data_IF_249866495979
#
_entry.id   IF_249866495979
#
_cell.length_a   1.000
_cell.length_b   1.000
_cell.length_c   1.000
_cell.angle_alpha   90.00
_cell.angle_beta   90.00
_cell.angle_gamma   90.00
#
_symmetry.space_group_name_H-M   'P 1'
#
loop_
_entity.id
_entity.type
_entity.pdbx_description
1 polymer ?
#
# COMPACT_ATOMS: atom_id res chain seq x y z
N UNK A 1 9.68 55.04 -68.43
CA UNK A 1 9.37 54.05 -67.34
C UNK A 1 8.02 53.81 -67.43
N UNK A 2 7.81 52.62 -68.83
CA UNK A 2 6.70 52.46 -69.12
C UNK A 2 5.62 51.43 -69.90
N UNK A 3 6.39 50.40 -69.40
CA UNK A 3 6.45 48.86 -70.31
C UNK A 3 5.70 47.92 -69.21
N UNK A 4 5.09 47.85 -67.89
CA UNK A 4 4.99 47.22 -66.95
C UNK A 4 3.43 46.85 -66.77
N UNK A 5 2.92 47.99 -67.11
CA UNK A 5 1.58 48.46 -66.39
C UNK A 5 0.41 47.39 -67.69
N UNK A 6 1.18 47.55 -68.62
CA UNK A 6 0.00 46.23 -70.00
C UNK A 6 0.57 44.95 -69.39
N UNK A 7 1.30 44.10 -68.61
CA UNK A 7 1.17 43.19 -68.29
C UNK A 7 0.78 42.71 -67.37
N UNK A 8 0.88 43.75 -66.41
CA UNK A 8 -0.37 42.90 -65.23
C UNK A 8 -1.75 43.26 -65.63
N UNK A 9 -2.29 43.44 -66.27
CA UNK A 9 -3.94 43.85 -66.80
C UNK A 9 -4.55 42.49 -67.01
N UNK A 10 -3.59 41.59 -68.17
CA UNK A 10 -4.26 40.20 -67.86
C UNK A 10 -4.21 39.38 -66.76
N UNK A 11 -3.08 39.55 -65.57
CA UNK A 11 -2.94 38.81 -64.60
C UNK A 11 -3.85 38.91 -63.93
N UNK A 12 -4.54 40.42 -63.64
CA UNK A 12 -5.48 41.09 -62.74
C UNK A 12 -6.90 40.43 -62.71
N UNK A 13 -7.24 40.42 -64.73
CA UNK A 13 -8.34 39.59 -64.80
C UNK A 13 -8.66 38.31 -64.94
N UNK A 14 -7.26 37.47 -64.61
CA UNK A 14 -7.40 36.08 -64.17
C UNK A 14 -7.52 35.83 -62.73
N UNK A 15 -6.86 36.99 -62.17
CA UNK A 15 -6.81 36.90 -60.24
C UNK A 15 -8.15 37.14 -59.86
N UNK A 16 -9.01 38.15 -60.97
CA UNK A 16 -10.43 38.43 -60.20
C UNK A 16 -11.27 37.41 -60.89
N UNK A 17 -11.05 36.44 -61.78
CA UNK A 17 -11.87 35.34 -61.94
C UNK A 17 -11.25 34.17 -61.04
N UNK A 18 -9.95 33.93 -60.56
CA UNK A 18 -9.99 33.03 -59.54
C UNK A 18 -10.39 33.83 -58.32
N UNK A 19 -10.39 34.30 -57.75
CA UNK A 19 -11.13 35.60 -56.93
C UNK A 19 -12.77 34.74 -56.72
N UNK A 20 -12.96 35.30 -57.40
CA UNK A 20 -15.05 34.38 -57.67
C UNK A 20 -14.59 33.08 -57.32
N UNK A 21 -14.19 32.10 -58.22
CA UNK A 21 -13.97 30.65 -57.55
C UNK A 21 -13.70 30.57 -55.89
N UNK A 22 -12.65 31.34 -55.92
CA UNK A 22 -11.90 31.64 -54.23
C UNK A 22 -13.35 31.60 -53.37
N UNK A 23 -13.72 32.97 -53.25
CA UNK A 23 -15.02 33.30 -52.89
C UNK A 23 -15.89 31.84 -52.78
N UNK A 24 -16.30 31.38 -53.65
CA UNK A 24 -17.17 30.18 -53.75
C UNK A 24 -17.03 29.20 -52.84
N UNK A 25 -15.47 28.57 -53.19
CA UNK A 25 -14.81 27.75 -52.26
C UNK A 25 -15.18 28.30 -50.57
N UNK A 26 -15.15 29.12 -50.61
CA UNK A 26 -14.87 29.80 -48.89
C UNK A 26 -15.96 30.07 -48.20
N UNK A 27 -17.31 30.00 -49.42
CA UNK A 27 -18.60 30.22 -49.05
C UNK A 27 -19.40 28.57 -48.71
N UNK A 28 -18.52 28.10 -49.69
CA UNK A 28 -18.62 26.21 -49.43
C UNK A 28 -18.36 26.11 -48.10
N UNK A 29 -16.90 26.07 -47.54
CA UNK A 29 -16.42 25.86 -46.21
C UNK A 29 -17.16 26.60 -45.24
N UNK A 30 -17.18 27.65 -45.34
CA UNK A 30 -18.41 28.66 -44.04
C UNK A 30 -19.21 28.15 -44.00
N UNK A 31 -20.38 27.39 -45.06
CA UNK A 31 -21.19 27.05 -44.80
C UNK A 31 -21.46 25.46 -44.17
N UNK A 32 -20.14 24.94 -44.36
CA UNK A 32 -20.19 23.11 -43.99
C UNK A 32 -19.77 23.56 -42.40
N UNK A 33 -18.87 24.49 -41.82
CA UNK A 33 -18.01 25.13 -40.41
C UNK A 33 -20.10 25.52 -39.78
N UNK A 34 -20.75 26.06 -40.22
CA UNK A 34 -22.50 26.92 -39.92
C UNK A 34 -22.83 25.10 -39.68
N UNK A 35 -22.98 24.78 -40.40
CA UNK A 35 -23.61 23.63 -40.37
C UNK A 35 -23.01 22.48 -39.09
N UNK A 36 -21.53 22.30 -39.16
CA UNK A 36 -20.66 21.60 -38.32
C UNK A 36 -21.68 21.99 -36.84
N UNK A 37 -21.03 23.26 -36.50
CA UNK A 37 -21.70 24.46 -35.54
C UNK A 37 -23.21 23.97 -34.77
N UNK A 38 -24.15 24.23 -35.88
CA UNK A 38 -25.42 24.10 -35.23
C UNK A 38 -25.43 22.64 -34.82
N UNK A 39 -25.22 21.51 -35.52
CA UNK A 39 -25.16 20.47 -35.10
C UNK A 39 -24.78 19.58 -33.75
N UNK A 40 -23.47 20.97 -33.40
CA UNK A 40 -22.90 20.19 -32.08
C UNK A 40 -23.91 21.26 -31.23
N UNK A 41 -24.72 22.14 -31.15
CA UNK A 41 -25.25 23.29 -30.01
C UNK A 41 -27.11 22.12 -30.32
N UNK A 42 -27.22 21.44 -31.44
CA UNK A 42 -28.65 21.24 -31.53
C UNK A 42 -28.79 19.66 -31.18
N UNK A 43 -27.81 18.76 -31.17
CA UNK A 43 -27.43 17.36 -30.35
C UNK A 43 -25.72 17.28 -30.22
N UNK A 44 -25.64 18.10 -29.06
CA UNK A 44 -24.43 17.60 -28.27
C UNK A 44 -23.90 16.11 -27.76
N UNK A 45 -22.34 15.69 -28.19
CA UNK A 45 -22.31 14.84 -28.17
C UNK A 45 -22.50 13.98 -26.77
N UNK A 46 -23.46 13.52 -26.64
CA UNK A 46 -23.54 12.94 -25.53
C UNK A 46 -22.22 12.37 -25.10
N UNK A 47 -21.52 11.98 -24.43
CA UNK A 47 -20.56 11.22 -23.55
C UNK A 47 -21.03 9.71 -23.33
N UNK A 48 -21.06 8.50 -23.67
CA UNK A 48 -21.56 7.40 -23.11
C UNK A 48 -21.43 7.25 -21.96
N UNK A 49 -22.77 7.66 -21.43
CA UNK A 49 -23.00 7.05 -19.54
C UNK A 49 -22.56 5.61 -19.59
N UNK A 50 -21.54 5.53 -18.90
CA UNK A 50 -21.40 4.27 -18.12
C UNK A 50 -21.90 4.15 -16.89
N UNK A 51 -23.05 3.14 -17.32
CA UNK A 51 -23.45 2.21 -16.28
C UNK A 51 -22.56 2.11 -15.04
N UNK A 52 -22.92 3.05 -13.50
CA UNK A 52 -21.75 2.57 -12.62
C UNK A 52 -22.67 1.17 -11.90
N UNK A 53 -22.14 0.03 -12.45
CA UNK A 53 -22.35 -1.38 -11.94
C UNK A 53 -21.76 -1.35 -10.32
N UNK A 54 -22.46 -1.62 -9.51
CA UNK A 54 -21.75 -1.97 -7.91
C UNK A 54 -21.25 -3.44 -7.94
N UNK A 55 -19.91 -3.53 -7.64
CA UNK A 55 -19.18 -4.69 -7.74
C UNK A 55 -20.22 -5.74 -6.97
N UNK A 56 -21.33 -6.44 -7.85
CA UNK A 56 -21.93 -7.41 -7.20
C UNK A 56 -21.11 -8.72 -7.56
N UNK A 57 -20.72 -9.82 -6.02
CA UNK A 57 -20.32 -10.85 -6.15
C UNK A 57 -21.42 -11.77 -6.16
N UNK A 58 -21.74 -12.12 -8.17
CA UNK A 58 -22.82 -12.42 -8.22
C UNK A 58 -22.12 -14.05 -8.18
N UNK A 59 -22.62 -14.97 -7.21
CA UNK A 59 -22.42 -16.37 -7.83
C UNK A 59 -23.17 -16.92 -8.37
N UNK A 60 -24.26 -16.53 -8.29
CA UNK A 60 -24.97 -17.02 -9.36
C UNK A 60 -26.16 -16.60 -10.81
N UNK A 61 -25.56 -15.86 -11.52
CA UNK A 61 -26.24 -15.76 -12.61
C UNK A 61 -25.58 -15.72 -13.79
N UNK A 62 -25.03 -16.89 -14.48
CA UNK A 62 -24.89 -16.67 -15.64
C UNK A 62 -25.09 -16.58 -16.91
N UNK A 63 -25.16 -14.71 -17.64
CA UNK A 63 -25.20 -14.49 -19.13
C UNK A 63 -24.12 -14.25 -19.18
N UNK A 64 -23.51 -15.74 -20.53
CA UNK A 64 -21.92 -15.94 -20.77
C UNK A 64 -21.57 -15.39 -21.55
N UNK A 65 -21.22 -13.56 -21.45
CA UNK A 65 -20.16 -13.41 -22.18
C UNK A 65 -18.83 -13.14 -22.11
N UNK A 66 -18.14 -14.65 -21.05
CA UNK A 66 -16.95 -14.55 -20.38
C UNK A 66 -16.05 -15.18 -21.46
N UNK A 67 -17.07 -16.30 -22.19
CA UNK A 67 -16.14 -16.75 -23.59
C UNK A 67 -15.55 -16.28 -24.45
N UNK A 68 -15.66 -14.84 -24.53
CA UNK A 68 -15.02 -14.01 -25.77
C UNK A 68 -13.33 -13.90 -25.59
N UNK A 69 -13.20 -13.71 -24.16
CA UNK A 69 -11.51 -13.54 -23.62
C UNK A 69 -11.00 -15.12 -23.30
N UNK A 70 -11.69 -16.44 -22.92
CA UNK A 70 -11.13 -17.15 -22.57
C UNK A 70 -10.43 -17.87 -23.86
N UNK A 71 -10.33 -17.38 -24.96
CA UNK A 71 -9.20 -17.70 -25.85
C UNK A 71 -7.97 -17.36 -25.89
N UNK A 72 -7.47 -16.05 -24.69
CA UNK A 72 -6.25 -15.31 -24.37
C UNK A 72 -5.79 -15.82 -23.34
N UNK A 73 -6.85 -16.70 -22.60
CA UNK A 73 -6.25 -17.04 -20.93
C UNK A 73 -5.45 -18.48 -21.45
N UNK A 74 -3.75 -18.16 -20.71
CA UNK A 74 -3.35 -19.07 -20.49
C UNK A 74 -4.08 -20.50 -19.82
N UNK A 75 -3.84 -21.71 -20.89
CA UNK A 75 -4.32 -22.53 -20.20
C UNK A 75 -4.12 -23.02 -18.63
N UNK A 76 -4.54 -22.60 -17.33
CA UNK A 76 -4.55 -23.02 -16.33
C UNK A 76 -4.75 -24.50 -16.02
N UNK A 77 -3.60 -25.08 -15.66
CA UNK A 77 -4.39 -26.88 -15.87
C UNK A 77 -5.30 -27.13 -14.95
N UNK A 78 -5.94 -27.74 -15.58
CA UNK A 78 -7.37 -28.04 -15.24
C UNK A 78 -6.77 -28.52 -13.82
N UNK A 79 -7.50 -28.08 -12.79
CA UNK A 79 -7.48 -28.25 -11.30
C UNK A 79 -7.82 -30.04 -11.04
N UNK A 80 -7.05 -31.06 -10.91
CA UNK A 80 -7.79 -32.19 -10.78
C UNK A 80 -8.42 -32.03 -9.09
N UNK A 81 -9.28 -32.67 -9.45
CA UNK A 81 -10.35 -33.23 -8.16
C UNK A 81 -9.77 -32.73 -6.46
N UNK A 82 -10.05 -31.89 -5.92
CA UNK A 82 -9.22 -31.91 -4.59
C UNK A 82 -9.02 -32.97 -4.06
N UNK A 83 -7.98 -33.78 -3.88
CA UNK A 83 -7.83 -34.71 -3.00
C UNK A 83 -7.76 -33.97 -1.58
N UNK A 84 -8.39 -34.65 -0.50
CA UNK A 84 -8.56 -34.12 0.71
C UNK A 84 -6.86 -34.12 1.56
N UNK A 85 -6.61 -33.04 2.01
CA UNK A 85 -5.50 -32.61 2.22
C UNK A 85 -5.02 -33.18 3.07
N UNK A 86 -3.55 -33.82 2.88
CA UNK A 86 -2.81 -35.04 4.00
C UNK A 86 -3.09 -33.99 5.29
N UNK A 87 -2.89 -34.99 6.36
CA UNK A 87 -3.55 -34.57 7.63
C UNK A 87 -2.10 -33.68 8.05
N UNK A 88 -1.80 -32.48 8.04
CA UNK A 88 -1.03 -31.88 7.95
C UNK A 88 -1.47 -30.40 8.54
N UNK A 89 -0.91 -30.13 10.40
CA UNK A 89 -1.36 -28.92 10.26
C UNK A 89 -0.11 -27.68 11.09
N UNK A 90 -0.39 -27.07 10.29
CA UNK A 90 0.79 -25.60 10.45
C UNK A 90 0.39 -25.39 11.96
N UNK A 91 1.72 -25.56 12.89
CA UNK A 91 1.60 -25.31 14.16
C UNK A 91 2.31 -23.86 14.50
N UNK A 92 3.20 -23.18 13.36
CA UNK A 92 3.82 -21.98 13.55
C UNK A 92 4.62 -22.09 12.17
N UNK A 93 5.50 -20.88 12.24
CA UNK A 93 6.36 -20.34 11.24
C UNK A 93 7.44 -19.56 11.98
N UNK A 94 9.14 -19.85 11.28
CA UNK A 94 10.15 -19.37 11.88
C UNK A 94 10.76 -18.58 10.70
N UNK A 95 10.19 -17.11 10.49
CA UNK A 95 10.97 -16.43 9.57
C UNK A 95 12.50 -15.88 9.23
N UNK A 96 13.27 -16.47 8.54
CA UNK A 96 15.29 -16.21 8.56
C UNK A 96 15.08 -15.11 7.58
N UNK A 97 16.24 -14.45 7.77
CA UNK A 97 16.98 -13.27 6.51
C UNK A 97 18.18 -13.92 6.43
N UNK A 98 18.90 -14.67 5.32
CA UNK A 98 17.99 -14.94 3.87
C UNK A 98 16.38 -15.83 4.09
N UNK A 99 15.65 -15.75 2.98
CA UNK A 99 14.59 -16.08 3.62
C UNK A 99 14.52 -18.16 2.99
N UNK A 100 15.33 -18.55 2.68
CA UNK A 100 15.99 -19.82 2.45
C UNK A 100 16.31 -20.46 3.69
N UNK A 101 16.55 -19.95 4.91
CA UNK A 101 16.82 -20.55 6.32
C UNK A 101 15.18 -20.17 7.25
N UNK A 102 14.38 -20.06 6.58
CA UNK A 102 12.82 -20.11 6.99
C UNK A 102 12.69 -21.38 7.36
N UNK A 103 11.83 -21.73 8.43
CA UNK A 103 11.49 -22.89 8.79
C UNK A 103 10.21 -23.03 9.51
N UNK A 104 9.56 -24.14 9.06
CA UNK A 104 7.49 -24.30 9.66
C UNK A 104 7.33 -25.66 10.72
N UNK A 105 6.85 -25.35 11.56
CA UNK A 105 6.34 -26.19 12.72
C UNK A 105 5.02 -26.60 11.93
N UNK A 106 4.91 -28.13 11.76
CA UNK A 106 4.16 -28.95 11.07
C UNK A 106 4.14 -29.94 11.89
N UNK A 107 2.58 -30.29 12.25
CA UNK A 107 1.75 -31.70 12.90
C UNK A 107 1.27 -32.66 11.86
N UNK A 108 2.59 -33.83 11.46
CA UNK A 108 1.97 -34.20 10.13
C UNK A 108 1.26 -35.32 10.82
N UNK A 109 0.22 -36.31 10.41
CA UNK A 109 -0.01 -37.21 11.11
C UNK A 109 -0.46 -37.07 12.53
N UNK A 110 -0.11 -36.06 13.38
CA UNK A 110 0.36 -35.99 14.95
C UNK A 110 1.65 -36.41 15.22
N UNK A 111 2.68 -35.94 14.06
CA UNK A 111 3.94 -35.95 14.70
C UNK A 111 4.24 -34.70 14.53
N UNK A 112 4.69 -33.71 16.03
CA UNK A 112 4.92 -32.16 15.28
C UNK A 112 6.37 -32.34 15.12
N UNK A 113 6.49 -31.53 14.00
CA UNK A 113 8.17 -31.45 13.70
C UNK A 113 8.59 -30.21 12.67
N UNK A 114 9.87 -30.07 13.03
CA UNK A 114 10.62 -28.59 12.77
C UNK A 114 10.61 -29.14 10.76
N UNK A 115 10.53 -28.37 9.98
CA UNK A 115 10.93 -28.43 8.65
C UNK A 115 11.38 -27.35 8.13
N UNK A 116 12.20 -27.25 7.21
CA UNK A 116 12.61 -26.35 6.10
C UNK A 116 12.17 -26.30 4.61
N UNK A 117 12.60 -25.19 3.62
CA UNK A 117 12.68 -25.20 2.75
C UNK A 117 13.45 -26.39 2.18
N UNK A 118 12.66 -27.04 1.32
CA UNK A 118 13.81 -28.50 0.85
C UNK A 118 13.18 -29.38 1.31
N UNK A 119 13.01 -29.47 2.40
CA UNK A 119 12.42 -30.59 3.62
C UNK A 119 11.47 -32.02 2.72
N UNK A 120 11.09 -32.64 2.64
CA UNK A 120 10.08 -33.99 2.56
C UNK A 120 9.68 -33.79 3.78
N UNK A 121 7.81 -33.51 4.01
CA UNK A 121 6.79 -33.73 4.68
C UNK A 121 6.95 -35.61 5.57
N UNK A 122 7.94 -35.94 5.96
CA UNK A 122 7.73 -37.67 5.95
C UNK A 122 7.42 -38.41 4.70
N UNK A 123 6.68 -39.51 4.98
CA UNK A 123 6.13 -40.56 3.95
C UNK A 123 4.66 -40.00 3.89
N UNK A 124 4.55 -38.48 3.61
CA UNK A 124 3.52 -38.31 2.95
C UNK A 124 3.71 -38.01 1.38
N UNK A 125 4.77 -37.83 1.09
CA UNK A 125 5.51 -37.44 -0.54
C UNK A 125 5.22 -36.01 -1.17
N UNK A 126 5.16 -34.94 0.19
CA UNK A 126 5.02 -33.48 -0.02
C UNK A 126 6.20 -32.95 0.50
N UNK A 127 6.65 -32.15 -0.58
CA UNK A 127 8.27 -31.07 -0.08
C UNK A 127 7.69 -29.43 0.52
N UNK A 128 8.45 -29.37 0.96
CA UNK A 128 8.24 -27.83 1.51
C UNK A 128 8.78 -26.85 0.75
N UNK A 129 8.12 -26.15 -0.18
CA UNK A 129 8.90 -25.12 -0.79
C UNK A 129 8.66 -23.74 -0.47
N UNK A 130 7.81 -23.11 0.08
CA UNK A 130 7.75 -21.94 0.92
C UNK A 130 7.87 -21.72 2.21
N UNK A 131 7.72 -21.00 3.17
CA UNK A 131 7.53 -20.74 4.86
C UNK A 131 7.34 -19.15 4.62
N UNK A 132 6.23 -18.34 4.67
CA UNK A 132 5.02 -17.57 4.64
C UNK A 132 5.00 -16.77 5.89
N UNK A 133 4.22 -15.59 6.26
CA UNK A 133 4.31 -15.35 8.21
C UNK A 133 3.38 -15.77 8.42
N UNK A 134 2.27 -16.09 7.41
CA UNK A 134 0.85 -16.74 7.84
C UNK A 134 0.31 -18.04 6.97
N UNK A 135 1.44 -18.70 6.69
CA UNK A 135 1.00 -19.49 5.66
C UNK A 135 2.38 -20.46 5.18
N UNK A 136 1.68 -22.10 5.00
CA UNK A 136 3.00 -22.78 4.13
C UNK A 136 3.05 -23.04 2.78
N UNK A 137 3.81 -23.30 1.85
CA UNK A 137 3.70 -24.05 0.47
C UNK A 137 4.25 -24.98 0.33
N UNK A 138 3.37 -26.19 0.15
CA UNK A 138 4.20 -27.88 -0.02
C UNK A 138 3.75 -28.17 -1.63
N UNK A 139 4.27 -28.67 -2.07
CA UNK A 139 4.52 -29.20 -3.48
C UNK A 139 3.89 -30.75 -3.51
N UNK A 140 3.65 -31.46 -4.34
CA UNK A 140 3.32 -32.83 -4.24
C UNK A 140 4.65 -33.58 -5.23
N UNK A 141 5.18 -34.50 -5.58
CA UNK A 141 5.58 -34.95 -6.56
C UNK A 141 5.28 -35.06 -8.24
N UNK A 142 4.46 -34.19 -8.55
CA UNK A 142 3.88 -33.47 -9.53
C UNK A 142 3.65 -32.16 -9.85
N UNK A 143 4.33 -31.56 -9.07
CA UNK A 143 4.96 -30.24 -8.71
C UNK A 143 3.19 -29.38 -8.14
N UNK A 144 2.58 -30.32 -7.79
CA UNK A 144 0.98 -29.34 -7.76
C UNK A 144 1.06 -28.66 -6.01
N UNK A 145 0.94 -27.62 -6.07
CA UNK A 145 1.39 -26.70 -4.66
C UNK A 145 -0.10 -26.65 -4.01
N UNK A 146 -0.17 -26.81 -2.78
CA UNK A 146 -0.95 -26.43 -1.93
C UNK A 146 -0.71 -25.47 -0.55
N UNK A 147 -1.49 -24.79 -0.49
CA UNK A 147 -0.85 -23.67 1.04
C UNK A 147 -1.86 -24.24 1.84
N UNK A 148 -1.30 -24.76 2.74
CA UNK A 148 -1.71 -24.53 4.40
C UNK A 148 -1.27 -23.14 5.01
N UNK A 149 -3.06 -22.70 5.33
CA UNK A 149 -2.79 -21.38 6.05
C UNK A 149 -2.70 -21.74 7.77
N UNK A 150 -1.74 -20.59 8.33
CA UNK A 150 -1.78 -20.97 9.58
C UNK A 150 -2.91 -20.69 10.30
N UNK A 151 -4.13 -22.27 11.22
CA UNK A 151 -5.14 -21.32 12.05
C UNK A 151 -4.44 -20.41 13.01
N UNK A 152 -6.29 -19.31 13.29
CA UNK A 152 -6.16 -18.67 13.74
C UNK A 152 -4.84 -18.24 15.05
N UNK A 153 -4.25 -16.83 14.91
CA UNK A 153 -2.98 -16.50 15.82
C UNK A 153 -2.72 -16.96 17.18
N UNK A 154 -2.16 -17.76 17.42
CA UNK A 154 -2.09 -18.46 19.40
C UNK A 154 -2.47 -17.22 19.74
N UNK A 155 -3.79 -17.16 20.87
CA UNK A 155 -3.58 -16.35 21.87
C UNK A 155 -2.87 -16.10 22.91
N UNK A 156 -1.25 -15.23 22.98
CA UNK A 156 -0.79 -15.58 23.92
C UNK A 156 -1.38 -15.23 25.44
N UNK A 157 -1.56 -16.40 26.24
CA UNK A 157 -1.91 -15.40 27.65
C UNK A 157 -0.95 -15.72 27.99
N UNK A 158 -0.60 -13.77 27.98
CA UNK A 158 0.63 -13.54 28.86
C UNK A 158 0.47 -13.61 30.57
N UNK A 159 -0.80 -13.83 30.74
CA UNK A 159 -1.28 -13.98 32.23
C UNK A 159 -0.99 -14.50 33.16
N UNK A 160 0.15 -14.94 33.15
CA UNK A 160 0.89 -15.77 33.67
C UNK A 160 2.60 -15.95 33.53
N UNK A 161 2.95 -14.60 32.90
CA UNK A 161 4.95 -14.58 33.34
C UNK A 161 4.79 -13.18 33.94
N UNK A 162 5.21 -13.49 35.51
CA UNK A 162 5.01 -12.60 36.09
C UNK A 162 6.63 -12.00 35.91
N UNK A 163 6.33 -10.99 36.71
CA UNK A 163 7.31 -9.57 36.31
C UNK A 163 8.18 -9.68 36.93
N UNK A 164 9.35 -10.38 36.29
CA UNK A 164 10.74 -10.61 37.30
C UNK A 164 11.85 -11.41 36.75
N UNK A 165 11.45 -12.05 35.29
CA UNK A 165 12.56 -13.16 35.23
C UNK A 165 13.25 -13.09 34.13
N UNK A 166 12.90 -12.37 32.93
CA UNK A 166 13.58 -12.06 31.76
C UNK A 166 14.72 -10.46 31.22
N UNK A 167 14.66 -10.21 32.26
CA UNK A 167 15.92 -8.87 32.54
C UNK A 167 16.65 -9.45 31.44
N UNK A 168 17.10 -8.86 30.52
CA UNK A 168 18.44 -8.95 29.35
C UNK A 168 19.21 -9.85 29.79
N UNK A 169 19.48 -10.88 29.65
CA UNK A 169 20.29 -11.95 29.69
C UNK A 169 21.88 -11.68 28.86
N UNK A 170 22.61 -10.78 29.20
CA UNK A 170 23.99 -10.06 28.38
C UNK A 170 24.98 -11.45 29.24
N UNK A 171 25.48 -11.63 27.73
CA UNK A 171 26.76 -13.12 28.24
C UNK A 171 28.00 -12.68 28.83
N UNK A 172 27.92 -13.50 29.98
CA UNK A 172 29.12 -13.67 31.39
C UNK A 172 30.38 -13.55 31.06
N UNK A 173 30.59 -12.62 30.86
CA UNK A 173 32.13 -11.55 30.73
C UNK A 173 32.72 -11.87 32.12
N UNK A 174 33.23 -12.72 31.85
CA UNK A 174 34.38 -13.16 33.37
C UNK A 174 35.82 -12.51 33.07
N UNK A 175 35.55 -11.33 34.22
CA UNK A 175 36.64 -10.31 34.52
C UNK A 175 36.98 -9.63 35.70
N UNK A 176 37.07 -10.12 36.95
CA UNK A 176 37.84 -9.76 38.11
C UNK A 176 37.30 -8.42 38.59
N UNK A 177 37.33 -8.53 39.98
CA UNK A 177 38.34 -7.46 40.99
C UNK A 177 36.55 -6.73 41.24
N UNK A 178 35.94 -7.25 42.94
CA UNK A 178 35.94 -6.60 44.05
C UNK A 178 36.01 -5.41 44.84
N UNK A 179 35.15 -5.13 45.65
CA UNK A 179 34.71 -3.82 46.49
C UNK A 179 34.59 -2.28 46.43
N UNK A 180 33.81 -1.68 46.76
CA UNK A 180 33.26 -2.08 48.62
C UNK A 180 31.55 -0.96 48.39
N UNK A 181 30.71 -1.55 49.60
CA UNK A 181 29.38 -1.06 49.98
C UNK A 181 29.50 0.25 50.64
N UNK A 182 28.33 1.14 51.38
CA UNK A 182 27.55 0.53 51.52
C UNK A 182 26.05 1.64 50.80
N UNK A 183 24.56 1.73 52.10
CA UNK A 183 24.28 0.92 52.67
C UNK A 183 22.62 0.65 52.09
N UNK A 184 21.58 1.23 52.44
CA UNK A 184 20.03 0.18 53.41
C UNK A 184 18.78 0.85 52.56
N UNK A 185 17.98 -0.28 52.44
CA UNK A 185 16.77 -0.45 53.07
C UNK A 185 15.39 0.61 52.37
N UNK A 186 13.95 0.31 52.06
CA UNK A 186 13.40 -0.75 52.79
C UNK A 186 11.69 -0.66 52.26
N UNK A 187 11.07 -1.86 51.96
CA UNK A 187 9.49 -1.83 51.81
C UNK A 187 9.24 -3.13 52.27
N UNK A 188 7.48 -3.13 52.46
CA UNK A 188 6.54 -2.20 52.52
C UNK A 188 5.35 -2.47 53.18
N UNK A 189 4.25 -1.72 53.23
CA UNK A 189 3.28 -2.96 53.59
C UNK A 189 2.20 -2.64 52.11
N UNK A 190 1.48 -3.58 52.46
CA UNK A 190 -0.01 -3.53 51.35
C UNK A 190 -1.41 -3.17 51.94
N UNK A 191 -2.33 -2.70 51.29
CA UNK A 191 -3.81 -1.98 51.59
C UNK A 191 -4.19 -1.48 50.13
N UNK A 192 -5.55 -2.37 50.12
CA UNK A 192 -6.30 -1.81 48.59
C UNK A 192 -6.77 -0.49 48.84
N UNK A 193 -7.58 -0.20 47.86
CA UNK A 193 -8.65 -0.30 46.77
C UNK A 193 -8.93 0.18 45.50
N UNK A 194 -9.21 -0.37 45.06
CA UNK A 194 -9.81 0.00 43.31
C UNK A 194 -9.00 0.64 42.63
N UNK A 195 -9.17 0.51 41.01
CA UNK A 195 -8.39 0.97 39.70
C UNK A 195 -8.66 2.04 39.42
N UNK A 196 -7.74 3.50 39.37
CA UNK A 196 -8.07 4.23 38.93
C UNK A 196 -8.02 4.10 37.56
N UNK A 197 -9.19 5.01 36.28
CA UNK A 197 -9.16 4.79 34.94
C UNK A 197 -7.62 5.49 34.40
N UNK A 198 -6.81 4.71 34.39
CA UNK A 198 -5.50 5.21 33.19
C UNK A 198 -5.95 5.84 32.20
N UNK A 199 -6.31 7.09 32.35
CA UNK A 199 -5.94 8.26 31.44
C UNK A 199 -4.54 7.92 30.43
N UNK A 200 -4.64 7.72 29.59
CA UNK A 200 -3.91 7.44 28.18
C UNK A 200 -3.08 8.94 28.42
N UNK A 201 -1.82 8.85 29.17
CA UNK A 201 -0.91 10.17 29.39
C UNK A 201 -0.37 10.88 27.77
N UNK A 202 -0.63 11.74 27.22
CA UNK A 202 -0.69 12.11 25.99
C UNK A 202 1.60 12.23 26.30
N UNK A 203 1.33 10.97 25.16
CA UNK A 203 2.86 10.98 24.60
C UNK A 203 3.72 12.35 24.06
N UNK A 204 4.68 13.02 24.28
CA UNK A 204 4.66 14.75 23.93
C UNK A 204 4.38 14.50 22.65
N UNK A 205 4.16 15.09 22.19
CA UNK A 205 3.77 15.50 20.41
C UNK A 205 4.89 15.75 19.95
N UNK A 206 5.61 16.97 20.23
CA UNK A 206 7.35 17.39 19.77
C UNK A 206 7.95 16.19 19.64
N UNK A 207 7.96 15.57 21.07
CA UNK A 207 9.42 14.49 20.71
C UNK A 207 9.18 13.41 19.62
N UNK A 208 7.41 13.04 19.90
CA UNK A 208 7.24 11.90 18.63
C UNK A 208 7.55 12.66 17.36
N UNK A 209 7.78 13.98 17.05
CA UNK A 209 7.80 14.41 15.62
C UNK A 209 9.47 14.62 15.69
N UNK A 210 10.21 14.65 16.77
CA UNK A 210 11.76 15.36 16.77
C UNK A 210 12.15 13.60 16.51
N UNK A 211 12.36 12.03 16.55
CA UNK A 211 12.29 11.19 16.32
C UNK A 211 11.65 10.67 14.99
N UNK A 212 10.82 11.13 14.69
CA UNK A 212 10.22 10.86 13.23
C UNK A 212 11.10 11.75 12.27
N UNK A 213 11.53 13.16 12.43
CA UNK A 213 12.34 13.83 11.70
C UNK A 213 13.92 13.36 11.86
N UNK A 214 14.27 12.65 13.02
CA UNK A 214 15.52 12.13 12.60
C UNK A 214 16.01 10.33 11.95
N UNK A 215 14.69 9.66 11.87
CA UNK A 215 14.93 8.24 11.93
C UNK A 215 14.47 8.75 9.96
N UNK A 216 13.76 9.59 9.64
CA UNK A 216 13.50 9.97 8.26
C UNK A 216 14.84 10.50 7.95
N UNK A 217 15.70 11.42 8.11
CA UNK A 217 16.87 11.36 7.61
C UNK A 217 17.72 10.37 7.81
N UNK A 218 17.74 9.48 8.66
CA UNK A 218 19.23 8.34 9.11
C UNK A 218 18.64 7.32 8.16
N UNK A 219 17.31 6.71 8.48
CA UNK A 219 16.78 5.42 7.77
C UNK A 219 15.26 5.31 7.28
N UNK A 220 14.78 6.24 6.12
CA UNK A 220 13.60 6.98 5.40
C UNK A 220 13.19 5.09 5.35
N UNK A 221 13.68 4.45 4.48
CA UNK A 221 13.06 2.82 4.48
C UNK A 221 12.34 2.27 5.44
N UNK A 222 13.19 2.12 6.17
CA UNK A 222 12.66 1.37 8.02
C UNK A 222 11.93 2.53 8.47
N UNK A 223 11.95 4.19 8.49
CA UNK A 223 10.89 4.62 9.27
C UNK A 223 9.31 4.53 8.27
N UNK A 224 9.29 4.93 6.82
CA UNK A 224 8.32 4.50 6.31
C UNK A 224 7.65 3.22 6.50
N UNK A 225 8.37 2.14 6.18
CA UNK A 225 7.77 0.99 6.45
C UNK A 225 7.34 0.50 7.90
N UNK A 226 7.66 0.90 9.42
CA UNK A 226 7.21 1.14 10.51
C UNK A 226 5.81 2.27 10.40
N UNK A 227 6.06 3.06 9.66
CA UNK A 227 4.53 3.64 9.91
C UNK A 227 3.73 3.07 8.69
N UNK A 228 4.18 2.55 8.06
CA UNK A 228 3.31 1.44 7.23
C UNK A 228 2.65 2.88 5.74
N UNK A 229 3.15 3.46 5.53
CA UNK A 229 3.45 3.95 4.33
C UNK A 229 4.62 3.93 3.37
N UNK A 230 4.19 4.12 1.79
CA UNK A 230 5.30 3.64 0.86
C UNK A 230 5.09 5.16 0.09
N UNK A 231 6.23 5.37 -0.93
CA UNK A 231 6.77 6.34 -1.21
C UNK A 231 6.11 6.20 -3.26
N UNK A 232 5.78 6.67 -3.11
CA UNK A 232 4.87 6.97 -4.76
C UNK A 232 5.30 8.16 -5.52
N UNK A 233 6.50 8.38 -5.44
CA UNK A 233 7.16 9.67 -6.31
C UNK A 233 6.41 10.76 -5.77
N UNK A 234 4.96 11.10 -6.25
CA UNK A 234 4.09 12.09 -6.27
C UNK A 234 3.19 12.17 -4.86
N UNK A 235 4.00 11.81 -4.17
CA UNK A 235 3.13 11.62 -2.99
C UNK A 235 3.71 10.43 -2.02
N UNK A 236 2.81 10.24 -0.82
CA UNK A 236 3.26 8.90 0.29
C UNK A 236 1.98 7.95 0.47
N UNK A 237 1.63 7.12 -0.22
CA UNK A 237 0.56 6.01 -0.21
C UNK A 237 0.57 5.11 1.01
N UNK A 238 -0.57 5.08 1.65
CA UNK A 238 -1.06 4.47 3.13
C UNK A 238 -1.42 3.03 2.59
N UNK A 239 -0.84 2.36 3.52
CA UNK A 239 -0.97 0.67 3.17
C UNK A 239 -1.99 0.14 4.40
N UNK A 240 -2.22 -0.93 4.51
CA UNK A 240 -2.69 -1.71 5.07
C UNK A 240 -2.16 -1.91 6.76
N UNK A 241 -0.47 -1.69 6.61
CA UNK A 241 0.56 -1.96 7.41
C UNK A 241 0.52 -0.53 8.48
N UNK A 242 -0.40 0.46 8.13
CA UNK A 242 -0.25 1.45 9.23
C UNK A 242 -1.47 1.15 11.03
N UNK A 243 -0.59 1.66 11.39
CA UNK A 243 -1.07 1.60 12.37
C UNK A 243 -3.14 1.51 12.86
N UNK A 244 -3.02 0.90 13.22
CA UNK A 244 -4.87 0.96 13.31
C UNK A 244 -5.24 2.78 14.31
N UNK A 245 -5.12 2.37 14.85
CA UNK A 245 -5.62 3.49 16.16
C UNK A 245 -4.77 5.18 15.14
N UNK A 246 -3.43 5.13 14.49
CA UNK A 246 -3.27 6.40 13.60
C UNK A 246 -4.07 6.37 13.00
N UNK A 247 -4.12 5.39 12.14
CA UNK A 247 -5.41 5.99 10.51
C UNK A 247 -6.47 6.21 11.11
N UNK A 248 -7.01 5.96 12.22
CA UNK A 248 -8.66 6.08 12.60
C UNK A 248 -8.46 7.36 13.19
N UNK A 249 -7.95 7.94 13.97
CA UNK A 249 -7.43 9.28 14.41
C UNK A 249 -7.07 10.25 13.70
N UNK A 250 -6.55 10.10 12.27
CA UNK A 250 -6.17 11.23 11.65
C UNK A 250 -7.15 11.31 9.94
N UNK A 251 -8.52 9.73 10.30
CA UNK A 251 -9.32 9.79 8.94
C UNK A 251 -8.56 9.26 7.84
N UNK A 252 -7.48 8.41 7.95
CA UNK A 252 -6.98 8.19 6.61
C UNK A 252 -7.45 6.59 6.37
N UNK A 253 -7.09 5.93 4.96
CA UNK A 253 -7.56 4.83 4.59
C UNK A 253 -6.23 3.99 4.26
N UNK A 254 -6.87 2.54 3.76
CA UNK A 254 -5.34 2.17 3.19
C UNK A 254 -6.23 2.46 1.81
N UNK A 255 -4.87 2.52 1.14
CA UNK A 255 -5.02 3.41 -0.27
C UNK A 255 -5.19 4.76 -0.55
N UNK A 256 -4.91 5.74 0.40
CA UNK A 256 -4.83 6.91 0.35
C UNK A 256 -3.55 7.58 -0.04
N UNK A 257 -3.44 8.53 -0.96
CA UNK A 257 -2.45 8.79 -0.97
C UNK A 257 -1.96 10.70 -0.33
N UNK A 258 -1.32 10.81 0.15
CA UNK A 258 -0.82 12.14 0.85
C UNK A 258 -0.07 12.75 -0.35
N UNK A 259 -0.43 13.64 -0.76
CA UNK A 259 0.58 14.80 -1.62
C UNK A 259 0.81 15.97 -0.93
N UNK A 260 -0.13 16.88 -0.26
CA UNK A 260 1.04 17.94 0.31
C UNK A 260 0.29 17.98 2.19
N UNK A 261 2.17 18.42 2.87
CA UNK A 261 1.90 18.37 4.33
C UNK A 261 1.97 20.49 4.49
N UNK A 262 1.15 21.37 5.32
CA UNK A 262 1.53 22.92 4.88
C UNK A 262 1.77 23.38 3.76
N UNK A 263 0.82 22.75 2.81
CA UNK A 263 0.96 23.04 1.31
C UNK A 263 1.81 22.90 1.00
N UNK A 264 3.07 21.95 0.77
CA UNK A 264 4.21 21.59 0.59
C UNK A 264 4.23 20.21 0.24
N UNK A 265 4.72 19.84 -1.09
CA UNK A 265 4.26 18.42 -1.58
C UNK A 265 5.68 17.46 -0.55
N UNK A 266 5.14 16.38 -0.86
CA UNK A 266 5.77 15.32 0.57
C UNK A 266 6.40 14.08 -0.33
N UNK A 267 6.81 13.56 -0.41
CA UNK A 267 6.83 11.89 -0.82
C UNK A 267 8.17 11.74 -2.00
N UNK A 268 8.43 13.04 -2.90
CA UNK A 268 9.38 13.37 -3.31
C UNK A 268 11.07 13.14 -3.06
N UNK A 269 11.25 13.46 -1.71
CA UNK A 269 12.59 13.20 -1.22
C UNK A 269 12.73 13.30 0.96
N UNK A 270 13.08 12.13 1.20
CA UNK A 270 13.11 12.23 2.71
C UNK A 270 13.35 13.35 3.47
N UNK A 271 14.59 13.92 2.92
CA UNK A 271 15.27 14.74 3.59
C UNK A 271 14.80 16.04 3.43
N UNK A 272 13.39 16.01 2.63
CA UNK A 272 12.88 17.33 2.70
C UNK A 272 11.56 17.17 3.10
N UNK A 273 11.42 15.93 3.18
CA UNK A 273 9.69 15.56 4.02
C UNK A 273 10.43 16.28 5.54
N UNK A 274 11.69 15.60 5.87
CA UNK A 274 11.91 15.77 7.47
C UNK A 274 11.84 17.20 7.88
N UNK A 275 12.27 17.97 6.39
CA UNK A 275 12.43 19.43 6.94
C UNK A 275 10.75 20.09 7.14
N UNK A 276 9.97 19.32 6.46
CA UNK A 276 8.63 19.72 5.96
C UNK A 276 7.54 19.30 7.82
N UNK A 277 8.52 18.09 7.74
CA UNK A 277 7.91 17.85 9.70
C UNK A 277 8.63 18.85 10.64
N UNK A 278 9.65 19.08 10.58
CA UNK A 278 10.41 20.11 11.40
C UNK A 278 9.70 21.59 11.24
N UNK A 279 8.96 22.00 10.36
CA UNK A 279 8.25 23.03 10.25
C UNK A 279 6.95 22.69 10.72
N UNK A 280 6.11 21.45 10.95
CA UNK A 280 4.96 20.78 11.53
C UNK A 280 5.62 21.22 13.20
N UNK A 281 6.50 20.45 13.86
CA UNK A 281 6.56 20.75 15.00
C UNK A 281 6.40 21.87 15.20
N UNK A 282 7.09 23.34 15.03
CA UNK A 282 7.18 24.85 15.17
C UNK A 282 5.81 25.49 15.08
N UNK A 283 5.08 25.32 14.17
CA UNK A 283 3.37 25.31 14.14
C UNK A 283 2.74 24.82 15.11
N UNK A 284 2.78 23.45 15.83
CA UNK A 284 2.15 23.10 16.19
C UNK A 284 0.50 22.10 15.71
N UNK A 285 0.57 22.54 14.65
CA UNK A 285 -0.30 21.64 13.42
C UNK A 285 0.18 21.47 12.18
N UNK A 286 -0.87 20.41 11.97
CA UNK A 286 -0.86 20.32 10.20
C UNK A 286 -1.70 20.36 9.57
N UNK A 287 -1.68 20.77 8.25
CA UNK A 287 -2.67 20.46 7.14
C UNK A 287 -2.05 19.48 6.37
N UNK A 288 -2.63 18.34 5.87
CA UNK A 288 -2.72 17.42 5.28
C UNK A 288 -3.63 17.37 4.33
N UNK A 289 -2.95 17.37 2.78
CA UNK A 289 -4.11 17.21 1.86
C UNK A 289 -3.69 15.52 0.99
N UNK A 290 -4.93 14.92 0.78
CA UNK A 290 -4.89 13.20 0.84
C UNK A 290 -5.53 12.67 -0.08
N UNK A 291 -5.26 12.35 -1.30
CA UNK A 291 -5.98 11.80 -2.39
C UNK A 291 -6.93 10.62 -2.18
N UNK A 292 -8.30 10.03 -2.15
CA UNK A 292 -8.86 9.17 -1.94
C UNK A 292 -9.46 8.77 -3.21
N UNK A 293 -9.07 7.42 -4.13
CA UNK A 293 -9.76 7.58 -5.36
C UNK A 293 -9.69 9.09 -6.38
N UNK A 294 -10.44 9.65 -6.78
CA UNK A 294 -10.55 10.68 -7.56
C UNK A 294 -10.44 11.83 -6.77
N UNK A 295 -11.31 11.28 -5.15
CA UNK A 295 -10.98 13.17 -4.27
C UNK A 295 -10.10 13.30 -3.88
N UNK A 296 -10.01 14.73 -3.36
CA UNK A 296 -9.15 15.28 -2.69
C UNK A 296 -9.89 15.64 -1.17
N UNK A 297 -8.83 15.12 -0.33
CA UNK A 297 -9.76 15.57 1.23
C UNK A 297 -8.51 16.42 1.64
N UNK A 298 -8.83 17.18 2.32
CA UNK A 298 -7.77 17.81 3.72
C UNK A 298 -8.26 17.63 5.01
N UNK A 299 -7.02 16.92 5.26
CA UNK A 299 -6.96 16.67 6.82
C UNK A 299 -6.57 18.13 7.33
N UNK A 300 -7.11 18.07 9.14
CA UNK A 300 -6.04 19.15 9.94
C UNK A 300 -6.48 18.48 11.12
N UNK A 301 -4.99 18.55 11.75
CA UNK A 301 -4.38 18.14 13.15
C UNK A 301 -3.74 19.68 13.68
N UNK A 302 -4.06 19.04 15.22
CA UNK A 302 -2.98 20.37 15.86
C UNK A 302 -2.37 19.19 16.84
N UNK A 303 -1.42 19.53 17.68
CA UNK A 303 -0.20 18.97 18.23
C UNK A 303 0.13 19.68 19.93
#
# INVERSE_FOLDING_TARGET
>A
MMSMSARLKPIMDTLNRFSAWLLLLAIIWLCWVAARLLWLILAPPLAPALPLQALQNNVNSAVDNSNLFAIFADPKPAAAAVQPPPNVELKGVLLAIPDSLSSALLDVNGDVKNYRIGDDLADSGFTLISVDWNAVIIADAADQQIVIELPEALPLDQRGLDDSAIGNQRLPNTGNASNTLPLPTQSPPIVTDDPPAEESQPADTSSAIEEAVSALKENPASYLSRMGVMASGEGYQVTAAMPSGLRNRLGLEAGDKVLTVNGQTVGSSPAQDATVLQQVQQSGAAQIEVQRGEQVITIRQQF
#
